data_IF_491972833908
#
_entry.id   IF_491972833908
#
_cell.length_a   1.000
_cell.length_b   1.000
_cell.length_c   1.000
_cell.angle_alpha   90.00
_cell.angle_beta   90.00
_cell.angle_gamma   90.00
#
_symmetry.space_group_name_H-M   'P 1'
#
loop_
_entity.id
_entity.type
_entity.pdbx_description
1 polymer ?
#
# COMPACT_ATOMS: atom_id res chain seq x y z
N UNK A 1 -10.88 2.37 -12.57
CA UNK A 1 -10.79 3.22 -10.54
C UNK A 1 -9.35 2.73 -10.67
N UNK A 2 -8.46 3.59 -9.93
CA UNK A 2 -7.42 3.18 -9.51
C UNK A 2 -7.36 3.32 -7.91
N UNK A 3 -6.26 2.76 -7.21
CA UNK A 3 -5.50 2.51 -5.77
C UNK A 3 -7.31 2.77 -5.27
N UNK A 4 -7.91 1.37 -4.94
CA UNK A 4 -9.25 1.31 -4.87
C UNK A 4 -9.49 0.09 -4.15
N UNK A 5 -9.99 -0.58 -2.60
CA UNK A 5 -9.95 -1.37 -1.49
C UNK A 5 -11.64 -2.14 -2.17
N UNK A 6 -11.97 -2.31 -3.66
CA UNK A 6 -13.33 -2.20 -4.20
C UNK A 6 -13.28 -4.13 -4.17
N UNK A 7 -14.13 -4.44 -3.78
CA UNK A 7 -14.62 -6.00 -3.63
C UNK A 7 -13.24 -6.73 -2.17
N UNK A 8 -12.22 -5.79 -1.26
CA UNK A 8 -12.40 -6.50 -0.14
C UNK A 8 -12.70 -5.80 0.80
N UNK A 9 -13.65 -4.88 0.75
CA UNK A 9 -14.80 -4.77 1.81
C UNK A 9 -16.13 -5.11 1.43
N UNK A 10 -17.02 -5.87 2.64
CA UNK A 10 -18.81 -5.60 1.66
C UNK A 10 -19.43 -4.17 2.88
N UNK A 11 -19.15 -4.46 3.95
CA UNK A 11 -19.93 -3.46 5.02
C UNK A 11 -18.91 -3.20 5.83
N UNK A 12 -18.85 -1.95 5.92
CA UNK A 12 -17.48 -1.25 6.82
C UNK A 12 -17.75 -0.95 8.51
N UNK A 13 -19.18 -1.92 8.86
CA UNK A 13 -19.52 -2.07 9.90
C UNK A 13 -19.42 -3.41 10.83
N UNK A 14 -19.10 -4.50 9.99
CA UNK A 14 -18.64 -6.07 10.45
C UNK A 14 -17.57 -6.15 9.22
N UNK A 15 -16.06 -6.46 10.81
CA UNK A 15 -14.90 -6.64 10.54
C UNK A 15 -14.82 -7.53 9.44
N UNK A 16 -15.56 -8.33 9.64
CA UNK A 16 -15.53 -10.28 9.57
C UNK A 16 -15.71 -10.12 7.73
N UNK A 17 -15.84 -8.87 7.21
CA UNK A 17 -16.31 -8.61 6.03
C UNK A 17 -15.27 -7.69 5.20
N UNK A 18 -14.45 -7.28 5.48
CA UNK A 18 -13.21 -6.33 5.40
C UNK A 18 -11.63 -7.23 5.78
N UNK A 19 -11.33 -7.01 4.31
CA UNK A 19 -9.70 -7.91 4.10
C UNK A 19 -9.33 -7.49 3.05
N UNK A 20 -9.08 -5.53 3.60
CA UNK A 20 -8.40 -4.95 2.70
C UNK A 20 -7.18 -4.63 4.17
N UNK A 21 -6.69 -4.75 4.64
CA UNK A 21 -5.20 -4.96 5.65
C UNK A 21 -5.31 -6.15 6.42
N UNK A 22 -4.04 -5.73 6.67
CA UNK A 22 -3.19 -7.42 7.53
C UNK A 22 -2.68 -7.13 8.73
N UNK A 23 -2.22 -7.74 9.69
CA UNK A 23 -1.67 -7.31 10.53
C UNK A 23 -0.51 -7.15 10.64
N UNK A 24 0.45 -5.88 10.77
CA UNK A 24 1.90 -6.18 10.60
C UNK A 24 2.00 -4.46 9.71
N UNK A 25 3.73 -3.96 9.98
CA UNK A 25 4.04 -2.76 9.42
C UNK A 25 4.83 -2.82 7.76
N UNK A 26 5.37 -4.15 7.63
CA UNK A 26 5.86 -4.60 6.21
C UNK A 26 5.81 -5.65 5.59
N UNK A 27 4.67 -5.54 4.86
CA UNK A 27 3.75 -6.39 4.75
C UNK A 27 3.54 -7.10 2.90
N UNK A 28 4.95 -6.88 2.14
CA UNK A 28 5.18 -6.62 0.67
C UNK A 28 4.57 -8.40 0.07
N UNK A 29 4.67 -9.15 0.95
CA UNK A 29 3.93 -10.50 0.30
C UNK A 29 2.39 -10.61 0.03
N UNK A 30 2.20 -9.58 0.94
CA UNK A 30 0.52 -9.78 0.88
C UNK A 30 0.01 -9.23 -0.44
N UNK A 31 -0.91 -10.06 -0.98
CA UNK A 31 -1.51 -9.39 -2.53
C UNK A 31 -2.89 -9.45 -2.38
N UNK A 32 -3.54 -8.57 -2.68
CA UNK A 32 -4.78 -7.90 -2.65
C UNK A 32 -5.82 -8.28 -3.72
N UNK A 33 -5.37 -9.40 -4.41
CA UNK A 33 -5.99 -10.63 -5.69
C UNK A 33 -6.72 -11.62 -4.44
N UNK A 34 -6.47 -12.03 -3.54
CA UNK A 34 -6.20 -13.43 -2.51
C UNK A 34 -7.54 -13.03 -2.09
N UNK A 35 -7.89 -11.81 -1.84
CA UNK A 35 -8.80 -11.16 -0.97
C UNK A 35 -10.38 -10.57 -1.70
N UNK A 36 -9.85 -10.29 -2.84
CA UNK A 36 -10.78 -10.30 -3.87
C UNK A 36 -12.79 -10.76 -3.82
N UNK A 37 -13.34 -10.68 -3.64
CA UNK A 37 -14.41 -11.46 -3.96
C UNK A 37 -15.09 -10.58 -5.20
N UNK A 38 -15.30 -10.85 -6.41
CA UNK A 38 -16.02 -11.03 -7.51
C UNK A 38 -17.36 -11.25 -7.20
N UNK A 39 -18.12 -11.40 -6.42
CA UNK A 39 -19.37 -11.60 -6.29
C UNK A 39 -19.91 -10.41 -5.07
N UNK A 40 -19.04 -9.38 -4.70
CA UNK A 40 -19.39 -8.46 -3.56
C UNK A 40 -20.56 -7.80 -4.65
N UNK A 41 -21.37 -7.35 -3.53
CA UNK A 41 -22.34 -5.99 -4.29
C UNK A 41 -21.75 -4.54 -4.37
N UNK A 42 -21.10 -4.26 -4.12
CA UNK A 42 -20.33 -3.18 -4.49
C UNK A 42 -19.61 -3.36 -5.65
N UNK A 43 -18.92 -3.97 -5.63
CA UNK A 43 -18.35 -4.75 -7.51
C UNK A 43 -19.62 -4.58 -8.53
N UNK A 44 -20.78 -5.01 -8.25
CA UNK A 44 -22.11 -4.94 -9.15
C UNK A 44 -22.42 -3.86 -9.14
N UNK A 45 -22.53 -2.83 -8.29
CA UNK A 45 -23.15 -1.23 -8.15
C UNK A 45 -22.17 -0.78 -9.45
N UNK A 46 -20.76 -0.69 -8.26
CA UNK A 46 -19.74 0.43 -9.41
C UNK A 46 -19.98 -0.36 -11.20
N UNK A 47 -19.96 -1.49 -11.49
CA UNK A 47 -20.09 -1.73 -12.49
C UNK A 47 -21.02 -1.01 -13.54
N UNK A 48 -22.74 -1.06 -12.83
CA UNK A 48 -23.44 -0.27 -13.58
C UNK A 48 -23.15 0.95 -13.48
N UNK A 49 -22.47 1.63 -12.90
CA UNK A 49 -22.19 2.77 -12.67
C UNK A 49 -20.63 2.97 -13.83
N UNK A 50 -20.45 2.20 -14.45
CA UNK A 50 -19.66 2.40 -15.53
C UNK A 50 -18.70 2.04 -15.20
N UNK A 51 -17.72 1.97 -14.30
CA UNK A 51 -16.29 1.57 -13.82
C UNK A 51 -16.32 -0.36 -14.57
N UNK A 52 -15.69 -0.55 -15.24
CA UNK A 52 -15.37 -1.96 -15.72
C UNK A 52 -13.82 -2.47 -15.35
N UNK A 53 -12.75 -1.40 -14.93
CA UNK A 53 -11.60 -2.12 -14.31
C UNK A 53 -11.44 -1.02 -13.12
N UNK A 54 -10.25 -1.74 -12.48
CA UNK A 54 -10.16 -1.35 -11.27
C UNK A 54 -8.89 -2.23 -10.51
N UNK A 55 -8.18 -0.85 -10.34
CA UNK A 55 -6.93 -1.07 -9.29
C UNK A 55 -7.29 -1.47 -7.90
N UNK A 56 -7.12 -3.00 -7.74
CA UNK A 56 -7.52 -3.12 -6.11
C UNK A 56 -5.83 -3.11 -5.21
N UNK A 57 -6.31 -2.09 -4.17
CA UNK A 57 -4.91 -2.36 -3.42
C UNK A 57 -5.13 -2.45 -1.72
N UNK A 58 -4.48 -3.15 -1.33
CA UNK A 58 -4.32 -3.24 0.01
C UNK A 58 -4.22 -2.00 0.92
N UNK A 59 -4.46 -2.26 1.85
CA UNK A 59 -4.56 -0.72 3.32
C UNK A 59 -3.33 -1.33 3.98
N UNK A 60 -3.57 -0.51 5.20
CA UNK A 60 -3.06 -0.73 6.37
C UNK A 60 -1.28 -0.44 6.53
N UNK A 61 -0.35 -0.49 7.60
CA UNK A 61 1.10 -0.70 7.36
C UNK A 61 1.86 0.17 6.99
N UNK A 62 3.17 -0.21 7.27
CA UNK A 62 3.58 0.93 6.34
C UNK A 62 4.15 0.04 4.74
N UNK A 63 4.20 -1.11 4.64
CA UNK A 63 3.82 -1.70 3.40
C UNK A 63 2.92 -2.53 3.37
N UNK A 64 1.73 -2.07 2.83
CA UNK A 64 0.67 -2.93 2.68
C UNK A 64 0.64 -3.98 2.11
N UNK A 65 1.19 -3.98 0.80
CA UNK A 65 1.15 -5.35 0.08
C UNK A 65 1.30 -5.03 -1.42
N UNK A 66 0.74 -5.87 -2.21
CA UNK A 66 0.86 -5.48 -3.38
C UNK A 66 -0.40 -5.55 -4.20
N UNK A 67 -0.50 -4.65 -5.50
CA UNK A 67 -1.89 -4.35 -6.02
C UNK A 67 -1.97 -5.28 -7.29
N UNK A 68 -3.14 -5.19 -7.60
CA UNK A 68 -3.49 -6.08 -8.90
C UNK A 68 -4.31 -5.56 -9.63
N UNK A 69 -4.60 -5.73 -10.78
CA UNK A 69 -5.55 -4.94 -11.86
C UNK A 69 -6.35 -6.09 -12.06
N UNK A 70 -7.84 -5.79 -12.18
CA UNK A 70 -8.88 -6.75 -12.18
C UNK A 70 -10.20 -6.23 -13.47
N UNK A 71 -10.59 -6.94 -14.22
CA UNK A 71 -12.12 -6.70 -14.27
C UNK A 71 -13.30 -6.82 -13.40
N UNK A 72 -14.34 -5.62 -13.61
CA UNK A 72 -15.46 -6.10 -12.40
C UNK A 72 -16.54 -6.88 -12.74
N UNK A 73 -16.25 -7.52 -14.52
CA UNK A 73 -17.21 -8.60 -14.70
C UNK A 73 -16.41 -9.92 -14.92
N UNK A 74 -16.88 -10.62 -13.52
CA UNK A 74 -15.80 -12.20 -13.57
C UNK A 74 -16.34 -12.85 -12.50
N UNK A 75 -16.59 -14.31 -12.80
CA UNK A 75 -17.37 -15.56 -11.76
C UNK A 75 -16.25 -15.32 -10.24
N UNK A 76 -14.74 -15.83 -10.64
CA UNK A 76 -13.91 -15.53 -9.61
C UNK A 76 -12.73 -14.37 -9.49
N UNK A 77 -12.09 -14.45 -8.95
CA UNK A 77 -10.78 -13.51 -8.81
C UNK A 77 -9.84 -13.90 -9.80
N UNK A 78 -9.76 -15.20 -10.29
CA UNK A 78 -8.60 -15.74 -11.50
C UNK A 78 -9.23 -15.17 -12.45
N UNK A 79 -10.57 -15.31 -12.77
CA UNK A 79 -11.40 -14.87 -13.95
C UNK A 79 -11.30 -13.26 -14.18
N UNK A 80 -11.37 -12.47 -13.37
CA UNK A 80 -11.13 -11.14 -12.85
C UNK A 80 -9.80 -10.24 -13.39
N UNK A 81 -8.50 -11.00 -13.10
CA UNK A 81 -7.47 -10.62 -13.11
C UNK A 81 -6.92 -10.45 -14.38
N UNK A 82 -6.29 -9.15 -15.12
CA UNK A 82 -5.46 -8.27 -16.04
C UNK A 82 -4.53 -8.48 -15.60
N UNK A 83 -4.22 -8.21 -14.52
CA UNK A 83 -2.66 -8.03 -14.34
C UNK A 83 -2.35 -8.51 -12.99
N UNK A 84 -1.36 -9.12 -12.74
CA UNK A 84 -1.41 -9.62 -11.37
C UNK A 84 0.39 -8.79 -10.89
N UNK A 85 -0.24 -8.01 -9.47
CA UNK A 85 0.76 -7.61 -8.60
C UNK A 85 1.62 -6.35 -9.00
N UNK A 86 0.61 -5.67 -9.79
CA UNK A 86 1.74 -4.43 -10.32
C UNK A 86 2.63 -3.53 -9.54
N UNK A 87 1.95 -3.61 -8.13
CA UNK A 87 3.42 -2.83 -7.91
C UNK A 87 2.81 -3.19 -6.24
N UNK A 88 3.62 -2.23 -5.20
CA UNK A 88 4.01 -2.01 -3.96
C UNK A 88 3.44 -1.26 -3.30
N UNK A 89 2.80 -0.80 -2.41
CA UNK A 89 1.85 -0.11 -1.80
C UNK A 89 2.49 0.28 -0.51
N UNK A 90 3.64 1.56 -0.41
CA UNK A 90 4.70 2.49 0.39
C UNK A 90 3.79 3.20 0.75
N UNK A 91 3.43 3.44 2.18
CA UNK A 91 2.18 4.33 3.08
C UNK A 91 4.02 5.02 3.64
N UNK A 92 4.34 6.49 3.32
CA UNK A 92 5.35 7.04 3.50
C UNK A 92 4.47 7.82 5.46
N UNK A 93 5.79 8.16 6.48
CA UNK A 93 5.21 8.31 7.31
C UNK A 93 4.45 9.65 7.08
N UNK A 94 4.00 10.21 7.96
CA UNK A 94 3.44 11.71 8.15
C UNK A 94 4.49 12.25 9.54
N UNK A 95 4.75 13.07 8.54
CA UNK A 95 5.47 14.33 9.13
C UNK A 95 5.21 15.34 10.64
N UNK A 96 3.78 14.92 10.65
CA UNK A 96 2.17 15.78 11.58
C UNK A 96 1.63 14.86 12.11
N UNK A 97 1.09 14.78 13.25
CA UNK A 97 0.59 14.13 14.05
C UNK A 97 -0.68 15.34 14.38
N UNK A 98 -1.92 14.17 14.17
CA UNK A 98 -3.01 14.95 14.70
C UNK A 98 -3.33 14.68 15.69
N UNK A 99 -3.24 15.38 17.17
CA UNK A 99 -4.32 15.11 18.36
C UNK A 99 -5.72 15.13 18.07
N UNK A 100 -6.26 13.67 18.40
CA UNK A 100 -7.87 13.45 18.02
C UNK A 100 -8.81 14.65 18.53
N UNK A 101 -9.70 14.67 17.98
CA UNK A 101 -10.90 15.72 18.63
C UNK A 101 -11.06 15.37 19.51
N UNK A 102 -11.51 15.73 20.84
CA UNK A 102 -12.00 15.67 22.21
C UNK A 102 -12.63 16.52 22.61
N UNK A 103 -14.06 16.48 22.63
CA UNK A 103 -15.06 17.51 23.63
C UNK A 103 -14.54 18.24 24.58
N UNK A 104 -13.42 17.74 25.51
CA UNK A 104 -12.55 18.41 26.07
C UNK A 104 -11.63 19.15 26.05
N UNK A 105 -11.00 18.89 25.10
CA UNK A 105 -9.42 19.50 24.58
C UNK A 105 -9.80 20.39 23.33
N UNK A 106 -11.15 20.69 22.59
CA UNK A 106 -11.26 21.10 21.91
C UNK A 106 -10.61 20.51 20.34
N UNK A 107 -10.34 21.97 19.35
CA UNK A 107 -10.16 21.33 17.76
C UNK A 107 -8.58 20.55 18.25
N UNK A 108 -8.87 19.68 16.96
CA UNK A 108 -7.73 19.07 16.77
C UNK A 108 -6.12 19.81 16.44
N UNK A 109 -5.36 19.67 17.29
CA UNK A 109 -4.11 20.32 16.98
C UNK A 109 -2.66 19.71 15.75
N UNK A 110 -2.73 20.56 15.09
CA UNK A 110 -1.39 19.67 14.05
C UNK A 110 -0.50 19.83 14.92
N UNK A 111 0.45 18.95 15.47
CA UNK A 111 2.26 19.54 15.79
C UNK A 111 3.26 18.18 14.89
N UNK A 112 4.03 18.41 15.17
CA UNK A 112 5.49 17.50 14.29
C UNK A 112 5.63 16.53 15.07
N UNK A 113 5.37 15.09 14.39
CA UNK A 113 5.65 13.71 14.56
C UNK A 113 7.02 13.84 15.29
N UNK A 114 7.33 12.97 16.29
CA UNK A 114 8.34 12.69 17.17
C UNK A 114 8.94 11.41 16.74
N UNK A 115 7.68 10.63 16.11
CA UNK A 115 8.20 9.38 15.35
C UNK A 115 8.72 9.09 14.01
N UNK A 116 8.73 10.53 13.40
CA UNK A 116 8.58 10.27 11.76
C UNK A 116 10.10 9.75 11.24
N UNK A 117 11.37 10.07 12.23
CA UNK A 117 12.50 9.95 11.99
C UNK A 117 13.04 8.88 11.89
N UNK A 118 11.71 7.88 13.36
CA UNK A 118 12.71 6.04 13.22
C UNK A 118 11.48 5.96 12.62
N UNK A 119 10.61 6.01 12.15
CA UNK A 119 9.76 5.31 10.65
C UNK A 119 10.60 5.26 9.51
N UNK A 120 11.16 6.53 9.51
CA UNK A 120 12.00 6.33 8.49
C UNK A 120 13.22 5.75 8.04
N UNK A 121 13.90 5.55 9.26
CA UNK A 121 14.55 4.43 9.99
C UNK A 121 14.64 3.07 10.19
N UNK A 122 13.23 2.34 10.38
CA UNK A 122 12.96 1.71 10.08
C UNK A 122 12.61 0.60 8.75
N UNK A 123 11.82 1.81 7.83
CA UNK A 123 11.89 1.43 6.41
C UNK A 123 13.31 1.30 5.88
N UNK A 124 14.03 2.19 6.18
CA UNK A 124 15.38 1.95 5.52
C UNK A 124 15.90 0.83 5.77
N UNK A 125 15.89 0.78 7.10
CA UNK A 125 16.37 -1.02 7.96
C UNK A 125 15.73 -1.89 6.94
N UNK A 126 14.43 -2.23 6.67
CA UNK A 126 13.92 -3.20 6.14
C UNK A 126 14.22 -3.33 4.53
N UNK A 127 14.76 -1.92 3.64
CA UNK A 127 15.06 -1.91 2.40
C UNK A 127 16.62 -2.45 2.42
N UNK A 128 17.43 -2.29 3.58
CA UNK A 128 18.94 -2.93 3.44
C UNK A 128 18.98 -4.32 3.68
N UNK A 129 17.71 -4.50 4.71
CA UNK A 129 17.96 -6.33 4.94
C UNK A 129 17.42 -6.95 4.05
N UNK A 130 15.93 -6.09 3.14
CA UNK A 130 15.60 -7.03 2.55
C UNK A 130 16.56 -7.53 0.99
N UNK A 131 17.81 -6.25 1.05
CA UNK A 131 18.57 -6.28 0.26
C UNK A 131 19.97 -7.57 0.32
N UNK A 132 20.27 -7.59 1.47
CA UNK A 132 21.01 -8.58 2.06
C UNK A 132 20.52 -9.65 2.06
N UNK A 133 19.38 -9.75 2.42
CA UNK A 133 18.46 -11.43 2.43
C UNK A 133 18.40 -11.90 0.65
N UNK A 134 17.99 -10.90 -0.15
CA UNK A 134 17.97 -11.23 -1.82
C UNK A 134 19.92 -11.29 -2.30
N UNK A 135 20.67 -11.34 -2.07
CA UNK A 135 21.75 -11.37 -1.85
C UNK A 135 23.07 -12.76 -1.90
N UNK A 136 21.94 -13.62 -0.63
CA UNK A 136 22.05 -14.81 0.53
C UNK A 136 21.68 -15.83 -0.85
N UNK A 137 22.68 -16.83 -1.20
CA UNK A 137 22.50 -17.83 -2.35
C UNK A 137 21.42 -18.54 -1.64
N UNK A 138 21.41 -19.16 -0.52
CA UNK A 138 20.20 -20.31 0.04
C UNK A 138 19.76 -19.50 1.19
N UNK A 139 19.17 -18.57 1.81
CA UNK A 139 18.19 -18.03 2.87
C UNK A 139 17.97 -18.83 3.28
N UNK A 140 18.04 -19.20 4.97
CA UNK A 140 17.23 -19.81 5.82
C UNK A 140 17.42 -19.05 7.21
N UNK A 141 16.43 -18.85 7.99
CA UNK A 141 14.61 -19.39 7.34
C UNK A 141 14.31 -18.48 6.14
N UNK A 142 13.45 -18.82 5.32
CA UNK A 142 13.03 -18.42 4.19
C UNK A 142 11.84 -17.02 4.86
N UNK A 143 12.41 -15.59 4.32
CA UNK A 143 11.48 -14.89 4.55
C UNK A 143 10.62 -14.44 3.38
N UNK A 144 9.08 -14.67 3.61
CA UNK A 144 8.56 -13.74 2.49
C UNK A 144 8.67 -12.35 2.06
N UNK A 145 8.42 -12.02 3.11
CA UNK A 145 8.50 -10.16 3.08
C UNK A 145 9.83 -10.17 2.12
N UNK A 146 10.87 -10.11 2.62
CA UNK A 146 12.18 -9.57 1.94
C UNK A 146 12.07 -10.56 0.67
N UNK A 147 11.48 -11.96 0.32
CA UNK A 147 11.51 -12.27 -1.00
C UNK A 147 10.23 -11.30 -2.04
N UNK A 148 9.73 -10.74 -1.68
CA UNK A 148 8.90 -10.36 -2.36
C UNK A 148 9.23 -8.89 -3.04
N UNK A 149 10.25 -8.23 -1.93
CA UNK A 149 10.95 -7.39 -2.57
C UNK A 149 11.76 -7.42 -3.70
N UNK A 150 12.18 -8.74 -4.38
CA UNK A 150 12.77 -8.88 -5.23
C UNK A 150 12.61 -8.10 -6.76
N UNK A 151 10.77 -8.22 -6.52
CA UNK A 151 10.31 -7.39 -7.87
C UNK A 151 10.91 -6.05 -8.21
N UNK A 152 10.17 -5.47 -7.14
CA UNK A 152 11.16 -4.06 -6.75
C UNK A 152 12.44 -3.85 -7.02
N UNK A 153 13.38 -4.16 -6.42
CA UNK A 153 14.40 -4.37 -6.66
C UNK A 153 14.74 -4.27 -7.82
N UNK A 154 14.24 -5.68 -9.14
CA UNK A 154 14.66 -5.81 -10.43
C UNK A 154 13.93 -4.62 -11.40
N UNK A 155 13.00 -3.71 -10.67
CA UNK A 155 12.39 -2.84 -11.70
C UNK A 155 11.04 -3.23 -12.31
N UNK A 156 10.43 -4.48 -11.82
CA UNK A 156 9.36 -5.56 -12.24
C UNK A 156 8.29 -4.69 -11.96
N UNK A 157 8.60 -4.22 -10.16
CA UNK A 157 6.71 -3.92 -9.94
C UNK A 157 7.11 -2.44 -9.62
N UNK A 158 6.26 -2.01 -9.28
CA UNK A 158 6.06 -0.49 -9.22
C UNK A 158 6.17 0.26 -8.07
N UNK A 159 6.75 1.08 -7.09
CA UNK A 159 6.35 1.10 -5.79
C UNK A 159 5.28 2.59 -6.00
N UNK A 160 4.21 2.50 -5.47
CA UNK A 160 3.13 3.61 -5.36
C UNK A 160 3.17 4.29 -3.82
N UNK A 161 3.96 4.99 -3.88
CA UNK A 161 4.42 5.59 -2.42
C UNK A 161 2.90 6.56 -2.45
N UNK A 162 2.45 6.73 -1.00
CA UNK A 162 0.92 7.34 -0.60
C UNK A 162 1.84 8.28 0.36
N UNK A 163 1.55 9.56 -0.32
CA UNK A 163 2.55 10.58 0.09
C UNK A 163 1.13 12.25 0.34
N UNK A 164 0.88 12.75 1.27
CA UNK A 164 0.04 14.01 1.36
C UNK A 164 0.27 14.93 1.43
N UNK A 165 2.04 15.35 1.91
CA UNK A 165 2.41 16.33 2.26
C UNK A 165 3.83 16.49 1.39
N UNK A 166 4.49 18.14 1.04
CA UNK A 166 5.51 18.19 0.27
C UNK A 166 6.98 17.34 0.83
N UNK A 167 6.96 17.40 2.17
CA UNK A 167 8.02 17.03 2.48
C UNK A 167 7.83 15.31 2.54
N UNK A 168 6.84 14.76 2.71
CA UNK A 168 6.44 13.39 2.83
C UNK A 168 7.25 12.93 1.22
N UNK A 169 6.66 13.31 0.06
CA UNK A 169 6.82 13.27 -1.57
C UNK A 169 8.49 13.59 -1.57
N UNK A 170 8.79 14.64 -0.87
CA UNK A 170 10.15 14.99 -1.36
C UNK A 170 11.14 13.89 -0.61
N UNK A 171 11.06 13.65 1.01
CA UNK A 171 11.99 12.65 1.46
C UNK A 171 11.29 11.08 0.74
N UNK A 172 10.18 10.41 0.29
CA UNK A 172 9.71 9.29 0.26
C UNK A 172 10.69 8.90 -1.71
N UNK A 173 10.64 10.26 -2.09
CA UNK A 173 11.10 9.65 -3.44
C UNK A 173 12.21 9.79 -3.41
N UNK A 174 13.35 10.68 -2.76
CA UNK A 174 14.58 10.77 -2.54
C UNK A 174 15.02 9.43 -2.30
N UNK A 175 14.23 8.68 -1.29
CA UNK A 175 15.30 7.72 -0.69
C UNK A 175 14.62 6.60 -1.37
N UNK A 176 13.55 6.55 -2.53
CA UNK A 176 13.81 5.74 -3.55
C UNK A 176 14.55 5.50 -4.71
N UNK A 177 15.25 6.53 -4.76
CA UNK A 177 15.95 7.03 -5.66
C UNK A 177 17.51 6.79 -5.31
N UNK A 178 17.77 6.27 -3.78
CA UNK A 178 18.98 6.25 -3.01
C UNK A 178 18.85 5.04 -3.36
N UNK A 179 17.42 4.25 -3.23
CA UNK A 179 17.63 2.87 -3.19
C UNK A 179 17.49 2.07 -4.91
N UNK A 180 17.49 2.99 -5.81
CA UNK A 180 17.63 2.58 -6.87
C UNK A 180 16.36 2.06 -7.71
N UNK A 181 15.10 2.55 -7.03
CA UNK A 181 14.09 2.19 -7.70
C UNK A 181 13.33 2.57 -9.07
N UNK A 182 13.17 2.10 -9.93
CA UNK A 182 13.14 2.66 -10.98
C UNK A 182 11.61 3.24 -11.38
N UNK A 183 10.63 2.32 -10.87
CA UNK A 183 8.90 2.73 -10.98
C UNK A 183 8.64 3.60 -9.92
N UNK A 184 8.16 4.61 -9.87
CA UNK A 184 8.20 5.15 -8.52
C UNK A 184 6.42 5.64 -8.78
N UNK A 185 5.32 5.93 -8.18
CA UNK A 185 4.13 6.57 -8.71
C UNK A 185 3.88 7.10 -7.35
N UNK A 186 3.45 8.24 -7.22
CA UNK A 186 3.63 8.96 -6.40
C UNK A 186 1.52 9.23 -5.83
N UNK A 187 0.76 8.68 -4.89
CA UNK A 187 -0.49 8.53 -4.70
C UNK A 187 -0.73 9.42 -3.36
N UNK A 188 -1.52 10.53 -4.08
CA UNK A 188 -2.34 11.53 -2.97
C UNK A 188 -1.82 12.97 -3.73
N UNK A 189 -0.83 13.50 -2.36
CA UNK A 189 -0.12 14.90 -2.88
C UNK A 189 -1.26 16.39 -2.72
N UNK A 190 -2.82 15.78 -1.97
CA UNK A 190 -3.42 16.78 -1.37
C UNK A 190 -2.95 18.04 -0.98
N UNK A 191 -2.33 18.18 -0.28
CA UNK A 191 -0.92 19.53 0.58
C UNK A 191 0.51 19.65 0.00
N UNK A 192 0.40 19.42 -1.40
CA UNK A 192 1.17 19.22 -1.61
C UNK A 192 2.03 20.76 -2.32
N UNK A 193 1.08 21.81 -2.15
CA UNK A 193 0.97 22.55 -2.81
C UNK A 193 0.66 24.22 -1.71
N UNK A 194 0.70 23.77 -0.06
CA UNK A 194 0.48 24.26 0.88
C UNK A 194 2.17 25.10 1.26
#
# INVERSE_FOLDING_TARGET
>A
ALNTSLGLGEIDAVRATIDEDEIGDFLPHVRSIIAYNAESKVVETMRMNGVLISQIAPNGGIISGSSSVVQLDAWNWEDAVISYDQGIHLNWPSPYSRSGYSYYRGPSVIKKSEKYESNIEEIKNFFDSSKAYLNEPNPNPVSLPYKAMSSVFSGRSTVFLHANYEKQIKDGVKFLQEQKIKNIVVVGGTNSLQ
#
